data_IF_588938393385
#
_entry.id   IF_588938393385
#
_cell.length_a   1.000
_cell.length_b   1.000
_cell.length_c   1.000
_cell.angle_alpha   90.00
_cell.angle_beta   90.00
_cell.angle_gamma   90.00
#
_symmetry.space_group_name_H-M   'P 1'
#
loop_
_entity.id
_entity.type
_entity.pdbx_description
1 polymer ?
#
# COMPACT_ATOMS: atom_id res chain seq x y z
N UNK A 1 28.90 -20.58 -38.92
CA UNK A 1 27.75 -19.67 -38.76
C UNK A 1 26.64 -20.03 -38.96
N UNK A 2 26.69 -21.56 -39.92
CA UNK A 2 25.22 -22.26 -40.18
C UNK A 2 24.42 -23.11 -39.44
N UNK A 3 24.92 -23.35 -38.26
CA UNK A 3 24.47 -23.54 -36.68
C UNK A 3 23.89 -22.96 -36.09
N UNK A 4 23.93 -22.07 -35.73
CA UNK A 4 23.88 -20.28 -35.02
C UNK A 4 22.39 -19.72 -35.65
N UNK A 5 22.76 -20.18 -37.03
CA UNK A 5 21.29 -19.34 -38.27
C UNK A 5 20.03 -20.43 -37.46
N UNK A 6 20.15 -22.06 -37.42
CA UNK A 6 19.47 -22.45 -37.34
C UNK A 6 18.91 -22.90 -35.97
N UNK A 7 20.17 -22.22 -35.21
CA UNK A 7 19.22 -22.58 -33.68
C UNK A 7 18.03 -21.35 -33.55
N UNK A 8 19.00 -20.37 -34.10
CA UNK A 8 18.02 -19.24 -34.24
C UNK A 8 16.62 -19.41 -34.83
N UNK A 9 16.20 -19.57 -36.13
CA UNK A 9 15.56 -20.19 -36.83
C UNK A 9 14.67 -21.22 -35.99
N UNK A 10 15.11 -22.26 -35.43
CA UNK A 10 14.28 -23.31 -34.79
C UNK A 10 13.79 -22.49 -33.51
N UNK A 11 14.37 -22.02 -32.58
CA UNK A 11 13.92 -21.13 -31.59
C UNK A 11 12.49 -20.35 -31.41
N UNK A 12 12.77 -19.58 -32.96
CA UNK A 12 12.17 -18.40 -33.57
C UNK A 12 10.32 -19.89 -33.71
N UNK A 13 10.78 -20.31 -34.77
CA UNK A 13 9.86 -21.12 -34.93
C UNK A 13 8.62 -22.25 -34.15
N UNK A 14 9.59 -22.57 -33.19
CA UNK A 14 9.29 -23.59 -32.03
C UNK A 14 8.44 -22.29 -30.93
N UNK A 15 8.51 -20.86 -31.08
CA UNK A 15 7.54 -19.74 -30.03
C UNK A 15 6.26 -19.36 -31.44
N UNK A 16 7.10 -19.37 -32.49
CA UNK A 16 5.73 -19.49 -33.65
C UNK A 16 4.40 -20.41 -33.41
N UNK A 17 4.90 -21.90 -33.14
CA UNK A 17 4.18 -23.16 -33.11
C UNK A 17 3.49 -23.50 -31.61
N UNK A 18 3.80 -22.13 -30.63
CA UNK A 18 3.36 -22.13 -29.19
C UNK A 18 1.75 -21.42 -29.49
N UNK A 19 0.96 -22.00 -28.63
CA UNK A 19 -0.47 -21.16 -28.58
C UNK A 19 -0.69 -19.95 -28.01
N UNK A 20 -1.09 -19.15 -28.36
CA UNK A 20 -0.77 -17.49 -28.11
C UNK A 20 -0.87 -17.14 -26.33
N UNK A 21 -1.53 -18.02 -25.48
CA UNK A 21 -1.20 -18.13 -24.09
C UNK A 21 -0.19 -18.38 -23.78
N UNK A 22 0.72 -19.06 -23.98
CA UNK A 22 2.34 -19.26 -23.97
C UNK A 22 3.09 -18.30 -24.44
N UNK A 23 3.09 -17.67 -25.70
CA UNK A 23 3.46 -16.74 -26.05
C UNK A 23 3.29 -15.49 -24.94
N UNK A 24 2.41 -14.83 -24.66
CA UNK A 24 1.53 -13.63 -23.61
C UNK A 24 2.70 -13.81 -22.45
N UNK A 25 2.40 -15.00 -21.79
CA UNK A 25 2.66 -15.49 -20.75
C UNK A 25 4.86 -15.17 -20.25
N UNK A 26 5.02 -15.60 -21.66
CA UNK A 26 6.54 -15.65 -21.99
C UNK A 26 6.78 -14.13 -22.20
N UNK A 27 6.59 -13.51 -22.81
CA UNK A 27 6.41 -11.72 -23.40
C UNK A 27 6.49 -10.96 -22.15
N UNK A 28 5.21 -11.18 -21.00
CA UNK A 28 5.32 -10.89 -19.50
C UNK A 28 6.01 -10.78 -18.98
N UNK A 29 7.00 -12.52 -18.99
CA UNK A 29 7.73 -12.78 -17.52
C UNK A 29 9.18 -12.40 -18.23
N UNK A 30 9.24 -12.17 -19.48
CA UNK A 30 10.55 -11.76 -20.24
C UNK A 30 10.67 -9.68 -19.94
N UNK A 31 9.31 -9.20 -20.27
CA UNK A 31 9.04 -7.71 -19.38
C UNK A 31 9.72 -7.83 -18.28
N UNK A 32 8.84 -8.15 -17.45
CA UNK A 32 9.17 -8.09 -16.02
C UNK A 32 10.03 -8.33 -15.79
N UNK A 33 11.31 -8.88 -15.65
CA UNK A 33 12.67 -9.45 -15.46
C UNK A 33 13.37 -8.35 -16.61
N UNK A 34 13.36 -7.68 -17.47
CA UNK A 34 13.59 -6.41 -18.22
C UNK A 34 13.64 -5.07 -17.65
N UNK A 35 12.51 -4.76 -16.53
CA UNK A 35 11.91 -3.84 -16.20
C UNK A 35 12.70 -3.84 -14.55
N UNK A 36 12.88 -4.87 -13.94
CA UNK A 36 13.06 -5.12 -12.95
C UNK A 36 14.75 -4.81 -13.12
N UNK A 37 15.38 -5.33 -14.08
CA UNK A 37 16.99 -5.21 -14.61
C UNK A 37 17.26 -3.77 -14.99
N UNK A 38 16.72 -3.16 -15.57
CA UNK A 38 16.49 -1.61 -16.10
C UNK A 38 16.62 -0.65 -14.78
N UNK A 39 15.60 -1.21 -13.73
CA UNK A 39 15.77 -0.38 -12.71
C UNK A 39 17.00 -0.79 -12.11
N UNK A 40 18.19 -1.25 -11.98
CA UNK A 40 18.58 -1.63 -11.40
C UNK A 40 20.60 -1.12 -11.69
N UNK A 41 20.29 -0.74 -13.30
CA UNK A 41 22.04 -0.42 -13.72
C UNK A 41 21.73 -0.18 -15.17
N UNK A 42 20.65 -1.02 -16.43
CA UNK A 42 21.10 -0.79 -17.88
C UNK A 42 19.89 -0.12 -18.52
N UNK A 43 19.95 1.02 -18.84
CA UNK A 43 18.57 1.40 -19.77
C UNK A 43 18.75 1.18 -21.21
N UNK A 44 19.27 -0.26 -21.46
CA UNK A 44 19.19 -0.61 -23.32
C UNK A 44 18.19 -1.77 -22.80
N UNK A 45 18.29 -2.28 -21.68
CA UNK A 45 17.38 -3.50 -21.48
C UNK A 45 15.58 -2.46 -21.42
N UNK A 46 15.58 -0.91 -21.12
CA UNK A 46 14.26 -0.42 -21.13
C UNK A 46 14.16 -0.57 -22.87
N UNK A 47 14.74 -0.19 -23.67
CA UNK A 47 14.61 -0.43 -25.13
C UNK A 47 13.72 -1.40 -25.30
N UNK A 48 14.03 -2.55 -24.79
CA UNK A 48 13.81 -3.87 -24.67
C UNK A 48 12.31 -4.18 -24.16
N UNK A 49 12.28 -3.64 -23.39
CA UNK A 49 10.99 -4.50 -22.62
C UNK A 49 9.69 -3.88 -23.31
N UNK A 50 9.98 -2.08 -24.20
CA UNK A 50 8.93 -1.44 -24.86
C UNK A 50 8.62 -2.40 -26.10
N UNK A 51 9.25 -3.03 -26.56
CA UNK A 51 9.10 -4.02 -27.73
C UNK A 51 8.26 -5.17 -27.16
N UNK A 52 8.79 -5.68 -26.34
CA UNK A 52 8.21 -6.98 -25.76
C UNK A 52 6.37 -6.67 -25.13
N UNK A 53 6.13 -5.78 -24.12
CA UNK A 53 5.44 -5.34 -23.60
C UNK A 53 4.43 -4.63 -25.09
N UNK A 54 4.89 -4.11 -26.38
CA UNK A 54 3.79 -4.13 -27.49
C UNK A 54 3.13 -5.40 -28.25
N UNK A 55 3.63 -6.37 -27.89
CA UNK A 55 3.45 -7.69 -28.02
C UNK A 55 2.05 -8.11 -27.47
N UNK A 56 1.93 -7.47 -25.83
CA UNK A 56 0.61 -8.17 -25.68
C UNK A 56 -0.06 -7.53 -25.66
N UNK A 57 -1.45 -8.62 -25.86
CA UNK A 57 -2.57 -8.02 -25.68
C UNK A 57 -3.23 -6.49 -25.19
N UNK A 58 -3.80 -6.01 -25.80
CA UNK A 58 -4.53 -4.78 -25.00
C UNK A 58 -5.59 -4.45 -24.33
N UNK A 59 -5.84 -6.01 -23.72
CA UNK A 59 -6.95 -6.29 -22.50
C UNK A 59 -6.61 -7.08 -21.31
N UNK A 60 -4.88 -7.26 -21.65
CA UNK A 60 -4.01 -7.99 -20.71
C UNK A 60 -3.84 -6.83 -19.71
N UNK A 61 -4.36 -7.14 -18.00
CA UNK A 61 -4.53 -6.40 -17.32
C UNK A 61 -3.00 -6.35 -16.34
N UNK A 62 -2.36 -7.64 -16.85
CA UNK A 62 -1.22 -7.61 -16.16
C UNK A 62 -0.19 -6.62 -17.02
N UNK A 63 -0.22 -6.56 -17.83
CA UNK A 63 0.09 -5.79 -18.96
C UNK A 63 0.06 -4.27 -18.63
N UNK A 64 -1.57 -3.72 -18.41
CA UNK A 64 -1.12 -2.53 -18.09
C UNK A 64 -0.44 -1.97 -16.99
N UNK A 65 -0.54 -2.63 -15.61
CA UNK A 65 0.64 -2.72 -14.72
C UNK A 65 2.03 -2.53 -15.26
N UNK A 66 2.60 -3.30 -16.13
CA UNK A 66 3.86 -3.46 -16.52
C UNK A 66 4.09 -2.24 -17.25
N UNK A 67 3.53 -2.07 -18.34
CA UNK A 67 3.39 -0.48 -19.29
C UNK A 67 3.35 0.69 -18.61
N UNK A 68 2.51 0.58 -17.44
CA UNK A 68 2.51 1.51 -16.25
C UNK A 68 3.54 1.92 -15.57
N UNK A 69 4.09 1.08 -14.96
CA UNK A 69 5.65 1.06 -14.49
C UNK A 69 6.23 1.54 -15.41
N UNK A 70 6.95 0.80 -16.39
CA UNK A 70 7.71 1.28 -17.36
C UNK A 70 7.79 2.77 -17.77
N UNK A 71 6.35 3.13 -18.34
CA UNK A 71 5.59 4.97 -18.33
C UNK A 71 6.23 5.83 -17.78
N UNK A 72 5.73 5.11 -16.12
CA UNK A 72 6.41 6.06 -14.63
C UNK A 72 7.51 6.17 -15.03
N UNK A 73 8.61 5.35 -15.38
CA UNK A 73 10.44 5.23 -15.41
C UNK A 73 10.59 6.21 -16.45
N UNK A 74 9.96 6.47 -17.48
CA UNK A 74 10.26 7.32 -18.49
C UNK A 74 9.56 9.11 -18.11
N UNK A 75 9.27 8.82 -17.01
CA UNK A 75 8.97 10.42 -17.03
C UNK A 75 7.04 10.06 -17.26
N UNK A 76 7.00 9.58 -18.55
CA UNK A 76 5.33 9.87 -18.90
C UNK A 76 4.24 9.25 -18.11
N UNK A 77 3.82 10.29 -16.76
CA UNK A 77 2.95 9.98 -15.49
C UNK A 77 1.51 10.21 -16.52
N UNK A 78 1.17 10.72 -17.35
CA UNK A 78 0.01 11.10 -17.75
C UNK A 78 -0.31 9.73 -18.47
N UNK A 79 0.43 8.76 -19.16
CA UNK A 79 0.35 7.83 -19.89
C UNK A 79 0.23 6.58 -18.78
N UNK A 80 0.96 6.47 -17.53
CA UNK A 80 1.38 5.79 -16.73
C UNK A 80 0.20 5.52 -15.80
N UNK A 81 -0.80 7.00 -15.33
CA UNK A 81 -2.38 7.14 -15.08
C UNK A 81 -3.17 5.93 -15.36
N UNK A 82 -2.66 6.79 -17.15
CA UNK A 82 -3.89 6.15 -17.92
C UNK A 82 -4.29 4.44 -17.73
N UNK A 83 -2.97 3.87 -17.91
CA UNK A 83 -2.58 2.77 -18.02
C UNK A 83 -3.15 1.53 -16.26
N UNK A 84 -2.79 2.31 -15.30
CA UNK A 84 -3.28 2.13 -14.02
C UNK A 84 -4.80 2.38 -13.88
N UNK A 85 -5.20 3.57 -14.55
CA UNK A 85 -6.75 3.55 -14.59
C UNK A 85 -7.53 1.92 -15.03
N UNK A 86 -6.92 1.74 -16.45
CA UNK A 86 -7.23 0.50 -17.20
C UNK A 86 -7.24 -0.84 -16.05
N UNK A 87 -6.06 -0.94 -15.67
CA UNK A 87 -5.11 -1.82 -14.32
C UNK A 87 -6.77 -2.12 -13.49
N UNK A 88 -6.74 -0.90 -13.01
CA UNK A 88 -8.15 -1.11 -11.80
C UNK A 88 -9.36 -1.61 -12.00
N UNK A 89 -9.58 -1.60 -13.48
CA UNK A 89 -11.12 -1.35 -14.07
C UNK A 89 -10.69 -3.42 -14.47
N UNK A 90 -9.57 -3.70 -14.58
CA UNK A 90 -9.91 -5.13 -14.54
C UNK A 90 -9.45 -6.33 -13.07
N UNK A 91 -9.00 -5.43 -12.65
CA UNK A 91 -8.71 -6.02 -11.16
C UNK A 91 -8.12 -5.38 -9.68
N UNK A 92 -8.48 -5.99 -8.68
CA UNK A 92 -8.28 -5.38 -7.51
C UNK A 92 -6.89 -6.34 -7.40
N UNK A 93 -6.31 -6.90 -7.54
CA UNK A 93 -5.42 -7.77 -7.25
C UNK A 93 -3.86 -6.62 -7.14
N UNK A 94 -4.22 -5.61 -7.85
CA UNK A 94 -2.99 -4.51 -7.66
C UNK A 94 -2.96 -3.42 -7.06
N UNK A 95 -4.33 -2.73 -6.62
CA UNK A 95 -4.32 -2.00 -5.67
C UNK A 95 -3.58 -1.56 -4.44
N UNK A 96 -3.37 -2.87 -3.87
CA UNK A 96 -2.33 -2.86 -2.32
C UNK A 96 -1.32 -1.93 -3.49
N UNK A 97 -0.54 -2.89 -4.41
CA UNK A 97 0.37 -2.14 -5.07
C UNK A 97 0.51 -0.88 -5.28
N UNK A 98 -0.65 -0.13 -6.41
CA UNK A 98 -0.38 1.18 -6.24
C UNK A 98 -1.06 1.42 -5.42
N UNK A 99 -1.69 1.51 -4.11
CA UNK A 99 -1.20 1.96 -2.76
C UNK A 99 -0.12 2.23 -2.52
N UNK A 100 0.70 1.67 -2.50
CA UNK A 100 2.28 1.46 -2.04
C UNK A 100 3.31 2.28 -2.91
N UNK A 101 2.92 2.61 -4.18
CA UNK A 101 3.52 3.19 -5.26
C UNK A 101 3.12 4.38 -5.75
N UNK A 102 1.91 4.78 -5.39
CA UNK A 102 1.06 6.22 -6.04
C UNK A 102 0.31 6.19 -5.04
N UNK A 103 0.75 6.51 -3.98
CA UNK A 103 0.50 7.05 -2.16
C UNK A 103 -0.69 8.61 -2.37
N UNK A 104 0.14 9.00 -3.33
CA UNK A 104 -0.40 10.56 -3.49
C UNK A 104 -1.24 11.00 -4.96
N UNK A 105 -1.46 9.44 -5.22
CA UNK A 105 -2.42 9.76 -6.53
C UNK A 105 -4.08 9.73 -6.04
N UNK A 106 -4.80 10.65 -5.91
CA UNK A 106 -6.25 10.91 -5.40
C UNK A 106 -7.26 10.50 -6.65
N UNK A 107 -6.84 10.42 -8.03
CA UNK A 107 -7.61 10.06 -8.66
C UNK A 107 -7.91 8.59 -9.10
N UNK A 108 -6.34 7.67 -9.05
CA UNK A 108 -6.61 6.94 -9.07
C UNK A 108 -6.79 5.91 -7.53
N UNK A 109 -7.14 6.32 -6.26
CA UNK A 109 -7.54 5.99 -5.25
C UNK A 109 -9.34 6.17 -5.04
N UNK A 110 -9.42 7.05 -6.04
CA UNK A 110 -11.05 7.24 -6.25
C UNK A 110 -11.32 6.46 -7.20
N UNK A 111 -10.99 6.29 -8.07
CA UNK A 111 -11.37 5.04 -9.39
C UNK A 111 -11.34 3.39 -8.74
N UNK A 112 -10.12 3.24 -7.51
CA UNK A 112 -9.95 2.18 -6.66
C UNK A 112 -11.11 1.67 -6.02
N UNK A 113 -11.47 2.69 -5.40
CA UNK A 113 -13.25 2.57 -4.13
C UNK A 113 -14.56 2.59 -5.27
N UNK A 114 -14.01 2.90 -6.32
CA UNK A 114 -15.43 2.92 -6.95
C UNK A 114 -15.74 1.88 -7.95
N UNK A 115 -14.50 1.34 -8.37
CA UNK A 115 -14.37 -0.25 -9.12
C UNK A 115 -14.17 -1.33 -8.17
N UNK A 116 -13.88 -1.27 -6.47
CA UNK A 116 -13.51 -2.23 -6.05
C UNK A 116 -14.09 -1.59 -4.57
N UNK A 117 -15.40 -1.38 -4.26
CA UNK A 117 -15.87 -1.05 -3.05
C UNK A 117 -15.81 -1.48 -2.09
N UNK A 118 -15.74 -2.83 -2.11
CA UNK A 118 -15.50 -4.01 -1.14
C UNK A 118 -14.29 -4.17 -0.66
N UNK A 119 -13.14 -3.73 -1.43
CA UNK A 119 -11.49 -3.93 -1.13
C UNK A 119 -11.27 -3.23 -0.49
N UNK A 120 -10.19 -3.78 0.93
CA UNK A 120 -10.05 -2.98 2.04
C UNK A 120 -9.25 -2.14 1.32
N UNK A 121 -8.10 -2.68 0.67
CA UNK A 121 -6.88 -1.75 0.51
C UNK A 121 -6.99 -0.43 -0.02
N UNK A 122 -8.11 -0.60 -1.27
CA UNK A 122 -8.48 1.05 -2.17
C UNK A 122 -9.17 2.14 -1.17
N UNK A 123 -9.59 1.42 0.15
CA UNK A 123 -10.65 1.84 0.65
C UNK A 123 -9.18 3.09 1.86
N UNK A 124 -8.86 2.34 2.01
CA UNK A 124 -7.57 3.17 2.86
C UNK A 124 -6.43 3.32 2.00
N UNK A 125 -5.87 3.30 0.76
CA UNK A 125 -5.70 4.20 0.05
C UNK A 125 -6.15 5.75 0.01
N UNK A 126 -7.36 5.87 -0.12
CA UNK A 126 -8.74 7.27 -0.60
C UNK A 126 -8.53 7.75 1.02
N UNK A 127 -8.83 6.84 1.97
CA UNK A 127 -8.78 7.59 3.52
C UNK A 127 -7.12 7.84 4.08
N UNK A 128 -6.38 7.60 3.47
CA UNK A 128 -4.82 8.27 3.59
C UNK A 128 -4.64 9.38 3.17
N UNK A 129 -4.63 9.18 2.03
CA UNK A 129 -5.02 11.23 1.33
C UNK A 129 -6.23 11.94 2.18
N UNK A 130 -7.38 11.50 2.27
CA UNK A 130 -7.93 12.60 3.16
C UNK A 130 -7.95 12.94 4.57
N UNK A 131 -7.10 12.01 4.66
CA UNK A 131 -6.43 12.07 6.58
C UNK A 131 -6.35 13.43 6.79
N UNK A 132 -6.15 14.47 6.30
CA UNK A 132 -5.46 15.40 6.62
C UNK A 132 -6.71 16.38 6.09
N UNK A 133 -6.91 16.46 5.01
CA UNK A 133 -7.98 17.50 4.02
C UNK A 133 -8.88 17.08 4.95
N UNK A 134 -9.21 16.19 4.52
CA UNK A 134 -11.03 15.55 4.77
C UNK A 134 -11.03 14.40 6.00
N UNK A 135 -11.05 15.02 7.27
CA UNK A 135 -10.90 13.93 8.62
C UNK A 135 -11.84 13.06 8.48
N UNK A 136 -13.08 13.71 8.56
CA UNK A 136 -14.50 12.86 8.22
C UNK A 136 -14.54 11.84 7.15
N UNK A 137 -14.52 12.27 6.10
CA UNK A 137 -14.46 11.47 4.85
C UNK A 137 -13.34 10.08 5.53
N UNK A 138 -12.01 10.62 5.30
CA UNK A 138 -10.96 9.86 5.97
C UNK A 138 -11.64 8.59 7.18
N UNK A 139 -11.93 9.16 8.34
CA UNK A 139 -12.36 8.14 8.94
C UNK A 139 -13.74 6.94 9.16
N UNK A 140 -14.64 7.66 7.94
CA UNK A 140 -15.76 6.99 7.38
C UNK A 140 -14.94 5.60 6.61
N UNK A 141 -14.29 6.25 5.61
CA UNK A 141 -13.40 5.01 5.00
C UNK A 141 -12.27 4.24 5.40
N UNK A 142 -11.67 4.46 6.37
CA UNK A 142 -11.05 3.89 7.47
C UNK A 142 -12.13 2.93 7.96
N UNK A 143 -12.75 3.17 8.77
CA UNK A 143 -13.85 2.44 9.51
C UNK A 143 -14.50 1.49 8.06
N UNK A 144 -14.93 1.82 7.20
CA UNK A 144 -15.16 0.74 5.80
C UNK A 144 -14.08 -0.07 5.65
N UNK A 145 -13.05 0.02 5.57
CA UNK A 145 -12.05 -0.47 5.28
C UNK A 145 -11.34 -1.58 6.15
N UNK A 146 -11.70 -1.40 8.13
CA UNK A 146 -11.22 -1.82 8.65
C UNK A 146 -12.82 -2.88 9.36
N UNK A 147 -13.78 -2.85 8.49
CA UNK A 147 -14.68 -3.73 8.63
C UNK A 147 -14.40 -5.18 7.48
N UNK A 148 -13.49 -4.99 6.62
CA UNK A 148 -13.25 -5.62 5.59
C UNK A 148 -12.10 -6.60 6.59
N UNK A 149 -11.10 -5.85 6.83
CA UNK A 149 -10.12 -6.05 6.92
C UNK A 149 -9.89 -6.01 8.97
N UNK A 150 -10.22 -6.73 9.48
CA UNK A 150 -10.07 -6.28 11.31
C UNK A 150 -8.98 -6.15 11.78
N UNK A 151 -8.00 -6.95 10.97
CA UNK A 151 -6.48 -7.57 11.94
C UNK A 151 -5.56 -6.64 11.33
N UNK A 152 -5.87 -5.34 10.35
CA UNK A 152 -4.52 -4.19 10.04
C UNK A 152 -4.53 -3.52 10.91
N UNK A 153 -3.71 -3.89 11.66
CA UNK A 153 -3.12 -3.13 13.53
C UNK A 153 -2.54 -1.63 12.47
N UNK A 154 -2.13 -1.70 11.55
CA UNK A 154 -1.24 -0.13 10.89
C UNK A 154 -2.46 0.77 11.02
N UNK A 155 -3.73 0.53 10.12
CA UNK A 155 -4.58 1.19 10.01
C UNK A 155 -5.64 1.34 10.74
N UNK A 156 -5.81 0.77 12.33
CA UNK A 156 -6.48 1.08 13.57
C UNK A 156 -5.22 1.88 13.57
N UNK A 157 -4.09 2.30 14.02
CA UNK A 157 -3.36 3.41 14.11
C UNK A 157 -3.74 4.39 13.25
N UNK A 158 -4.34 4.48 11.93
CA UNK A 158 -4.10 5.10 11.49
C UNK A 158 -5.28 5.97 11.38
N UNK A 159 -6.75 5.62 11.61
CA UNK A 159 -7.80 5.31 12.29
C UNK A 159 -7.92 6.35 13.43
N UNK A 160 -7.06 6.23 14.19
CA UNK A 160 -6.33 6.55 15.58
C UNK A 160 -6.14 8.13 15.70
N UNK A 161 -5.10 8.58 14.49
CA UNK A 161 -4.84 9.68 14.24
C UNK A 161 -5.86 10.59 13.90
N UNK A 162 -6.65 9.98 13.01
CA UNK A 162 -7.94 10.92 12.50
C UNK A 162 -8.31 10.78 13.48
N UNK A 163 -8.93 9.99 14.33
CA UNK A 163 -9.58 10.39 15.79
C UNK A 163 -8.89 11.55 16.74
N UNK A 164 -7.61 11.85 16.58
CA UNK A 164 -6.84 12.42 17.46
C UNK A 164 -6.90 14.03 17.18
N UNK A 165 -6.94 13.88 15.50
CA UNK A 165 -7.04 15.54 14.89
C UNK A 165 -8.22 15.82 15.00
N UNK A 166 -9.58 14.93 15.09
CA UNK A 166 -11.19 15.31 15.09
C UNK A 166 -10.83 15.35 16.82
N UNK A 167 -10.18 15.56 17.71
CA UNK A 167 -10.28 15.72 19.02
C UNK A 167 -11.19 14.47 19.89
N UNK A 168 -11.29 13.53 18.95
CA UNK A 168 -12.06 12.24 19.52
C UNK A 168 -11.22 11.66 20.57
N UNK A 169 -10.62 12.16 21.62
CA UNK A 169 -9.82 11.13 22.47
C UNK A 169 -10.47 9.64 22.80
N UNK A 170 -11.38 9.59 22.84
CA UNK A 170 -12.06 8.49 23.58
C UNK A 170 -11.89 7.14 22.32
N UNK A 171 -12.49 7.47 21.61
CA UNK A 171 -12.34 6.65 20.13
C UNK A 171 -11.07 7.01 19.47
N UNK A 172 -10.42 7.85 19.66
CA UNK A 172 -8.70 7.58 19.24
C UNK A 172 -7.95 6.34 19.89
N UNK A 173 -8.08 6.79 21.93
CA UNK A 173 -7.44 5.59 22.74
C UNK A 173 -8.03 4.83 22.45
N UNK A 174 -9.47 3.90 21.49
CA UNK A 174 -10.10 2.61 21.23
C UNK A 174 -9.11 1.75 19.68
N UNK A 175 -9.00 2.83 19.12
CA UNK A 175 -8.48 2.33 17.53
C UNK A 175 -6.96 2.65 18.00
N UNK A 176 -6.15 2.95 18.76
CA UNK A 176 -5.14 3.17 19.06
C UNK A 176 -4.66 1.52 20.08
N UNK A 177 -5.73 1.21 20.70
CA UNK A 177 -5.96 0.02 21.69
C UNK A 177 -6.42 -0.82 20.36
N UNK A 178 -6.76 -1.13 19.76
CA UNK A 178 -6.95 -2.25 17.98
C UNK A 178 -5.80 -2.27 17.52
N UNK A 179 -4.83 -1.29 17.36
CA UNK A 179 -3.54 -1.10 16.45
C UNK A 179 -2.72 -2.08 17.33
N UNK A 180 -2.63 -1.43 19.12
CA UNK A 180 -1.79 -2.47 19.99
C UNK A 180 -2.05 -3.96 19.66
N UNK A 181 -3.31 -4.40 19.67
CA UNK A 181 -3.81 -5.55 20.11
C UNK A 181 -3.32 -6.21 18.40
N UNK A 182 -3.82 -6.08 17.35
CA UNK A 182 -3.24 -6.60 15.74
C UNK A 182 -2.04 -6.79 15.59
N UNK A 183 -1.32 -5.57 16.21
CA UNK A 183 0.23 -5.42 15.94
C UNK A 183 -0.04 -4.19 15.06
N UNK A 184 1.13 -3.28 14.88
CA UNK A 184 1.39 -2.03 14.30
C UNK A 184 3.11 -2.40 13.87
N UNK A 185 3.70 -1.74 12.55
CA UNK A 185 4.52 -1.87 12.66
C UNK A 185 5.27 -0.78 13.41
N UNK A 186 6.56 -1.03 14.55
CA UNK A 186 7.15 -0.59 15.30
C UNK A 186 6.32 -0.24 17.03
N UNK A 187 5.39 -0.99 17.11
CA UNK A 187 4.13 -0.70 17.97
C UNK A 187 3.79 0.61 18.79
N UNK A 188 3.88 1.38 17.63
CA UNK A 188 3.49 2.68 18.09
C UNK A 188 2.08 2.91 18.75
N UNK A 189 0.98 1.94 18.69
CA UNK A 189 -0.38 1.94 18.97
C UNK A 189 -0.67 1.83 20.73
N UNK A 190 0.06 1.43 21.27
CA UNK A 190 0.11 0.90 22.32
C UNK A 190 0.37 2.66 22.97
N UNK A 191 1.40 2.73 22.78
CA UNK A 191 1.59 4.28 23.84
C UNK A 191 1.05 5.51 23.24
N UNK A 192 0.40 5.39 21.92
CA UNK A 192 -0.45 6.46 21.78
C UNK A 192 -1.55 6.66 22.30
N UNK A 193 -2.23 5.25 22.92
CA UNK A 193 -3.13 4.61 23.63
C UNK A 193 -3.12 5.53 24.70
N UNK A 194 -1.78 4.94 25.33
CA UNK A 194 -1.07 5.85 26.93
C UNK A 194 -1.12 7.09 26.89
N UNK A 195 -0.95 7.90 25.71
CA UNK A 195 -0.50 9.60 25.41
C UNK A 195 -2.12 10.24 25.62
N UNK A 196 -3.00 9.48 24.85
CA UNK A 196 -4.84 9.87 24.50
C UNK A 196 -5.21 10.11 26.05
N UNK A 197 -5.00 8.71 26.69
CA UNK A 197 -5.36 8.69 28.11
C UNK A 197 -5.12 9.47 29.10
N UNK A 198 -3.22 9.91 29.18
CA UNK A 198 -2.90 11.02 29.69
C UNK A 198 -3.43 12.15 29.48
N UNK A 199 -3.71 12.91 28.43
CA UNK A 199 -4.41 13.95 28.27
C UNK A 199 -5.77 13.65 28.67
N UNK A 200 -6.47 12.77 28.96
CA UNK A 200 -7.78 12.86 29.50
C UNK A 200 -7.80 12.72 30.83
N UNK A 201 -6.45 12.46 31.46
CA UNK A 201 -6.38 12.49 33.12
C UNK A 201 -6.87 11.40 33.28
N UNK A 202 -6.88 10.21 32.30
CA UNK A 202 -7.56 8.60 32.85
C UNK A 202 -5.76 8.23 32.94
N UNK A 203 -5.05 8.81 34.03
CA UNK A 203 -3.45 7.66 34.07
C UNK A 203 -4.30 6.30 34.46
N UNK A 204 -4.82 5.72 35.41
CA UNK A 204 -4.68 4.44 35.30
C UNK A 204 -4.62 3.88 33.52
N UNK A 205 -5.62 4.24 32.59
CA UNK A 205 -5.68 3.13 31.65
C UNK A 205 -4.45 4.15 30.61
N UNK A 206 -3.61 4.71 31.13
CA UNK A 206 -2.29 5.32 30.42
C UNK A 206 -1.12 4.69 30.82
N UNK A 207 -1.36 4.35 32.53
CA UNK A 207 -0.36 3.66 32.90
C UNK A 207 -0.14 1.73 32.09
N UNK A 208 -1.69 1.22 32.04
CA UNK A 208 -1.89 0.00 31.66
C UNK A 208 -1.16 0.22 29.77
N UNK A 209 -1.52 1.12 28.81
CA UNK A 209 -1.09 0.82 27.55
C UNK A 209 0.47 1.49 27.87
N UNK A 210 1.00 2.27 28.59
CA UNK A 210 2.74 1.96 28.56
C UNK A 210 3.00 0.67 28.83
N UNK A 211 2.85 -0.16 29.46
CA UNK A 211 3.07 -1.46 29.99
C UNK A 211 3.41 -2.39 28.69
N UNK A 212 2.01 -2.32 27.81
CA UNK A 212 1.52 -3.17 26.86
C UNK A 212 2.81 -2.65 25.82
N UNK A 213 2.77 -1.21 25.89
CA UNK A 213 3.90 -1.17 24.45
C UNK A 213 5.18 -1.90 24.68
N UNK A 214 5.80 -2.05 25.93
CA UNK A 214 7.35 -2.67 26.15
C UNK A 214 8.53 -1.66 25.65
N UNK A 215 7.85 -0.79 24.92
CA UNK A 215 9.34 -0.02 24.26
C UNK A 215 9.57 1.19 25.09
N UNK A 216 11.09 1.38 25.01
CA UNK A 216 11.95 2.31 25.96
C UNK A 216 10.99 3.30 26.60
N UNK A 217 11.18 4.34 25.36
CA UNK A 217 9.85 5.56 25.66
C UNK A 217 8.91 5.67 26.46
N UNK A 218 7.43 4.43 26.54
CA UNK A 218 6.67 3.87 27.33
C UNK A 218 7.23 3.89 28.25
N UNK A 219 8.09 3.12 29.12
CA UNK A 219 9.18 2.70 30.13
C UNK A 219 9.07 4.30 31.08
N UNK A 220 9.96 5.15 30.39
CA UNK A 220 10.07 6.47 30.73
C UNK A 220 8.81 7.45 31.01
N UNK A 221 7.55 6.97 30.28
CA UNK A 221 6.37 7.79 30.58
C UNK A 221 5.61 7.04 31.42
N UNK A 222 6.02 5.86 31.81
CA UNK A 222 5.12 5.20 33.08
C UNK A 222 5.90 5.52 34.10
N UNK A 223 7.17 5.42 34.12
CA UNK A 223 7.97 5.94 35.03
C UNK A 223 7.67 7.41 35.17
N UNK A 224 7.82 8.46 34.72
CA UNK A 224 7.59 9.44 34.76
C UNK A 224 5.99 10.27 35.21
N UNK A 225 4.95 9.37 35.20
CA UNK A 225 3.60 9.48 35.66
C UNK A 225 3.54 8.97 36.81
N UNK A 226 4.01 7.90 37.08
CA UNK A 226 3.96 7.36 38.47
C UNK A 226 4.64 8.29 39.31
N UNK A 227 5.43 9.13 39.20
CA UNK A 227 6.77 9.93 40.21
C UNK A 227 5.81 11.38 40.31
N UNK A 228 5.03 11.80 39.33
CA UNK A 228 4.05 12.89 39.33
C UNK A 228 3.17 12.36 40.10
N UNK A 229 2.33 11.11 40.30
CA UNK A 229 1.40 11.11 40.79
C UNK A 229 1.51 10.97 42.55
N UNK A 230 2.67 10.20 43.03
CA UNK A 230 3.28 9.88 44.26
C UNK A 230 3.31 11.70 44.65
N UNK A 231 3.93 12.97 43.86
CA UNK A 231 3.86 13.91 44.26
C UNK A 231 2.72 14.70 44.44
N UNK A 232 1.34 14.38 44.00
CA UNK A 232 0.40 14.92 44.16
C UNK A 232 -0.80 13.80 45.43
N UNK A 233 -0.01 13.33 46.29
CA UNK A 233 -0.98 12.75 47.37
C UNK A 233 0.22 13.39 48.47
#
# INVERSE_FOLDING_TARGET
MRYVVIAAVIGTLVVVLMGRSFQDSFARNMAARSLAAGLVGDSTLLVTTETKLARLDNEDCRAFWLRGVYARKRGNVRRSDSLFARLIRCTDAYDRLLYLTETNNQKLAELAVRFHPDHAEALFWLAQICSTKAPIRAMRLYRQGLALNPADGLRWRHLGDVYARLREFQNAIYAYGQSCRHGDPGANGCWRAGRMAERLGDYATALKYYRLSRSHKSRELEKRLLEKLRKEK
#
